data_IF_178736020275
#
_entry.id   IF_178736020275
#
_cell.length_a   1.000
_cell.length_b   1.000
_cell.length_c   1.000
_cell.angle_alpha   90.00
_cell.angle_beta   90.00
_cell.angle_gamma   90.00
#
_symmetry.space_group_name_H-M   'P 1'
#
loop_
_entity.id
_entity.type
_entity.pdbx_description
1 polymer ?
#
# COMPACT_ATOMS: atom_id res chain seq x y z
N UNK A 1 8.42 -11.58 -58.19
CA UNK A 1 10.03 -11.80 -58.76
C UNK A 1 10.97 -10.70 -58.64
N UNK A 2 11.50 -9.71 -57.42
CA UNK A 2 12.39 -8.96 -57.86
C UNK A 2 14.06 -9.33 -58.15
N UNK A 3 14.04 -8.37 -59.28
CA UNK A 3 15.43 -8.18 -60.21
C UNK A 3 16.73 -7.40 -59.19
N UNK A 4 17.79 -7.91 -58.65
CA UNK A 4 18.97 -6.97 -58.21
C UNK A 4 19.93 -6.85 -59.23
N UNK A 5 20.33 -5.55 -59.35
CA UNK A 5 21.68 -5.14 -60.29
C UNK A 5 23.15 -5.04 -59.09
N UNK A 6 24.06 -5.93 -59.43
CA UNK A 6 24.93 -5.59 -58.50
C UNK A 6 25.88 -6.44 -59.71
N UNK A 7 27.44 -5.35 -59.11
CA UNK A 7 28.82 -5.29 -60.59
C UNK A 7 28.10 -6.10 -61.63
N UNK A 8 27.56 -5.01 -62.09
CA UNK A 8 27.33 -5.30 -63.70
C UNK A 8 25.96 -6.39 -64.09
N UNK A 9 26.13 -7.52 -63.30
CA UNK A 9 25.13 -8.60 -63.37
C UNK A 9 24.04 -8.23 -62.36
N UNK A 10 22.83 -8.70 -63.40
CA UNK A 10 21.33 -8.61 -62.89
C UNK A 10 20.94 -10.13 -62.73
N UNK A 11 20.80 -10.29 -61.13
CA UNK A 11 20.23 -11.78 -60.95
C UNK A 11 18.75 -11.53 -60.22
N UNK A 12 18.29 -12.60 -59.77
CA UNK A 12 16.90 -12.94 -58.45
C UNK A 12 17.48 -12.85 -57.57
N UNK A 13 16.89 -12.63 -56.77
CA UNK A 13 17.20 -12.32 -54.92
C UNK A 13 17.66 -13.87 -54.73
N UNK A 14 16.85 -14.90 -55.70
CA UNK A 14 16.98 -16.31 -54.71
C UNK A 14 18.54 -16.76 -55.67
N UNK A 15 18.90 -16.39 -56.38
CA UNK A 15 20.05 -16.50 -57.30
C UNK A 15 20.99 -15.94 -56.35
N UNK A 16 21.08 -14.10 -56.40
CA UNK A 16 22.16 -13.95 -55.42
C UNK A 16 22.32 -14.36 -53.58
N UNK A 17 21.37 -14.69 -53.06
CA UNK A 17 21.62 -15.53 -52.02
C UNK A 17 22.44 -16.65 -52.17
N UNK A 18 22.17 -17.44 -53.02
CA UNK A 18 22.69 -18.45 -53.49
C UNK A 18 24.05 -18.57 -53.46
N UNK A 19 24.62 -17.60 -54.35
CA UNK A 19 25.94 -17.10 -54.71
C UNK A 19 26.71 -16.47 -53.86
N UNK A 20 26.07 -15.80 -52.73
CA UNK A 20 26.95 -15.46 -51.32
C UNK A 20 26.20 -16.63 -50.11
N UNK A 21 25.86 -17.17 -50.61
CA UNK A 21 25.49 -18.60 -49.23
C UNK A 21 24.93 -18.19 -47.91
N UNK A 22 23.97 -17.15 -48.32
CA UNK A 22 22.64 -16.94 -47.50
C UNK A 22 21.36 -17.03 -47.90
N UNK A 23 20.87 -17.10 -46.54
CA UNK A 23 19.13 -18.02 -47.36
C UNK A 23 18.63 -16.48 -47.82
N UNK A 24 17.53 -16.81 -48.96
CA UNK A 24 17.03 -16.35 -49.40
C UNK A 24 16.15 -15.12 -49.17
N UNK A 25 15.53 -15.65 -47.88
CA UNK A 25 14.60 -14.45 -46.86
C UNK A 25 15.62 -13.77 -45.75
N UNK A 26 16.48 -14.25 -45.82
CA UNK A 26 17.50 -13.16 -45.21
C UNK A 26 18.47 -12.18 -46.01
N UNK A 27 18.22 -12.47 -47.25
CA UNK A 27 18.49 -11.26 -48.30
C UNK A 27 17.17 -10.15 -48.34
N UNK A 28 16.46 -10.77 -48.90
CA UNK A 28 14.81 -10.25 -48.84
C UNK A 28 14.52 -9.12 -47.81
N UNK A 29 14.88 -9.84 -46.58
CA UNK A 29 14.64 -9.12 -44.85
C UNK A 29 15.52 -7.76 -45.09
N UNK A 30 16.58 -8.16 -45.85
CA UNK A 30 17.77 -7.08 -45.39
C UNK A 30 17.33 -6.07 -46.54
N UNK A 31 17.14 -6.26 -48.05
CA UNK A 31 16.14 -5.07 -48.62
C UNK A 31 14.89 -4.62 -48.25
N UNK A 32 14.01 -5.39 -47.57
CA UNK A 32 12.69 -4.47 -47.02
C UNK A 32 13.00 -3.92 -45.71
N UNK A 33 14.28 -4.10 -44.90
CA UNK A 33 14.52 -3.61 -44.12
C UNK A 33 15.25 -2.07 -44.43
N UNK A 34 15.32 -1.69 -45.97
CA UNK A 34 15.98 -0.79 -46.53
C UNK A 34 17.28 -0.54 -47.22
N UNK A 35 18.11 -1.59 -46.57
CA UNK A 35 19.64 -2.00 -46.99
C UNK A 35 19.95 -1.79 -48.14
N UNK A 36 20.96 -1.08 -49.02
CA UNK A 36 21.53 -0.96 -49.98
C UNK A 36 21.44 -2.13 -50.72
N UNK A 37 21.80 -2.42 -52.03
CA UNK A 37 22.06 -3.58 -52.31
C UNK A 37 23.28 -4.19 -52.41
N UNK A 38 24.39 -3.50 -52.12
CA UNK A 38 25.82 -3.46 -51.81
C UNK A 38 25.83 -4.19 -50.43
N UNK A 39 25.40 -3.37 -49.61
CA UNK A 39 25.59 -3.62 -48.04
C UNK A 39 24.61 -5.07 -47.99
N UNK A 40 23.39 -5.47 -48.51
CA UNK A 40 23.00 -6.77 -48.10
C UNK A 40 23.67 -7.74 -48.62
N UNK A 41 24.26 -7.54 -50.17
CA UNK A 41 24.93 -8.51 -50.74
C UNK A 41 26.28 -8.86 -49.93
N UNK A 42 27.02 -7.46 -49.50
CA UNK A 42 28.62 -7.76 -48.55
C UNK A 42 28.64 -8.30 -47.14
N UNK A 43 27.56 -8.02 -46.51
CA UNK A 43 27.52 -8.53 -45.15
C UNK A 43 27.60 -9.32 -44.51
N UNK A 44 27.98 -9.95 -44.29
CA UNK A 44 27.85 -11.56 -43.57
C UNK A 44 26.84 -11.66 -42.29
N UNK A 45 26.01 -13.00 -42.72
CA UNK A 45 25.20 -13.15 -41.62
C UNK A 45 25.79 -13.92 -40.57
N UNK A 46 25.66 -13.04 -39.50
CA UNK A 46 25.92 -13.31 -38.25
C UNK A 46 25.18 -14.90 -37.63
N UNK A 47 25.78 -15.27 -36.46
CA UNK A 47 25.80 -16.78 -36.54
C UNK A 47 24.82 -16.55 -35.23
N UNK A 48 23.68 -16.19 -35.39
CA UNK A 48 22.52 -16.34 -33.85
C UNK A 48 22.14 -17.21 -33.86
N UNK A 49 22.95 -18.04 -32.60
CA UNK A 49 22.82 -19.15 -32.17
C UNK A 49 21.69 -18.93 -31.32
N UNK A 50 20.54 -20.09 -31.45
CA UNK A 50 19.42 -19.95 -30.76
C UNK A 50 19.38 -20.35 -29.66
N UNK A 51 19.64 -19.30 -28.71
CA UNK A 51 19.42 -19.14 -27.22
C UNK A 51 18.65 -20.24 -26.72
N UNK A 52 19.30 -21.52 -25.92
CA UNK A 52 18.55 -22.49 -25.94
C UNK A 52 16.65 -21.82 -24.64
N UNK A 53 15.75 -22.20 -25.08
CA UNK A 53 14.77 -21.50 -23.91
C UNK A 53 15.23 -22.08 -22.97
N UNK A 54 14.97 -21.09 -21.60
CA UNK A 54 15.16 -21.65 -20.54
C UNK A 54 14.57 -22.62 -19.84
N UNK A 55 14.74 -23.99 -19.75
CA UNK A 55 13.90 -24.72 -19.35
C UNK A 55 13.23 -24.22 -18.01
N UNK A 56 11.97 -24.16 -17.78
CA UNK A 56 11.38 -23.79 -16.36
C UNK A 56 11.43 -24.85 -15.53
N UNK A 57 12.38 -25.00 -15.07
CA UNK A 57 12.08 -25.71 -13.64
C UNK A 57 10.87 -25.70 -12.99
N UNK A 58 10.39 -26.27 -12.41
CA UNK A 58 9.54 -26.39 -11.21
C UNK A 58 10.09 -26.01 -10.05
N UNK A 59 8.97 -25.02 -9.81
CA UNK A 59 9.54 -24.36 -8.74
C UNK A 59 9.90 -25.19 -7.60
N UNK A 60 11.27 -25.29 -7.26
CA UNK A 60 11.85 -26.04 -5.81
C UNK A 60 10.71 -26.04 -4.74
N UNK A 61 10.14 -25.09 -4.66
CA UNK A 61 8.88 -25.47 -3.75
C UNK A 61 7.57 -26.21 -3.39
N UNK A 62 7.71 -27.32 -4.92
CA UNK A 62 7.11 -28.35 -5.09
C UNK A 62 7.94 -29.87 -5.03
N UNK A 63 9.19 -29.58 -5.64
CA UNK A 63 10.14 -30.56 -4.95
C UNK A 63 10.76 -30.70 -3.90
N UNK A 64 10.19 -30.23 -3.04
CA UNK A 64 10.60 -30.61 -1.84
C UNK A 64 9.62 -30.51 -0.07
N UNK A 65 8.50 -31.09 -0.18
CA UNK A 65 7.46 -30.60 0.43
C UNK A 65 8.11 -30.42 1.90
N UNK A 66 9.42 -30.97 2.85
CA UNK A 66 9.40 -30.37 3.98
C UNK A 66 10.10 -28.87 3.65
N UNK A 67 10.65 -28.08 2.66
CA UNK A 67 10.89 -26.56 2.58
C UNK A 67 9.42 -25.82 2.50
N UNK A 68 8.40 -26.53 2.22
CA UNK A 68 7.41 -25.69 1.92
C UNK A 68 6.15 -25.77 3.18
N UNK A 69 6.50 -26.47 3.77
CA UNK A 69 5.83 -26.85 5.16
C UNK A 69 6.71 -26.17 6.71
N UNK A 70 7.97 -25.96 6.41
CA UNK A 70 8.81 -25.16 7.22
C UNK A 70 8.59 -23.43 6.89
N UNK A 71 8.31 -23.43 5.50
CA UNK A 71 8.28 -21.99 5.45
C UNK A 71 6.86 -21.27 5.83
N UNK A 72 5.75 -22.27 5.64
CA UNK A 72 4.39 -22.38 6.33
C UNK A 72 4.38 -22.27 7.66
N UNK A 73 4.89 -22.76 8.69
CA UNK A 73 4.80 -23.01 9.60
C UNK A 73 5.71 -21.99 10.59
N UNK A 74 6.94 -21.04 9.66
CA UNK A 74 7.44 -20.26 10.33
C UNK A 74 6.15 -18.70 10.12
N UNK A 75 5.94 -18.90 8.94
CA UNK A 75 5.02 -17.60 8.42
C UNK A 75 3.74 -17.92 9.72
N UNK A 76 3.57 -18.65 9.81
CA UNK A 76 2.72 -19.53 11.18
C UNK A 76 2.80 -18.35 12.22
N UNK A 77 4.24 -18.85 12.98
CA UNK A 77 4.94 -18.58 14.18
C UNK A 77 5.14 -17.20 13.92
N UNK A 78 5.58 -17.09 13.32
CA UNK A 78 5.56 -15.01 13.00
C UNK A 78 4.12 -14.52 13.38
N UNK A 79 2.93 -15.00 12.61
CA UNK A 79 1.71 -14.12 12.51
C UNK A 79 1.28 -14.45 13.96
N UNK A 80 1.40 -15.83 14.63
CA UNK A 80 0.57 -15.99 16.06
C UNK A 80 1.79 -15.37 17.09
N UNK A 81 3.14 -14.96 17.21
CA UNK A 81 4.17 -13.81 17.45
C UNK A 81 3.26 -12.36 17.93
N UNK A 82 3.21 -12.20 16.51
CA UNK A 82 2.53 -10.55 16.34
C UNK A 82 0.87 -10.71 16.88
N UNK A 83 0.17 -11.47 16.85
CA UNK A 83 -0.50 -11.28 17.76
C UNK A 83 -1.13 -11.61 19.45
N UNK A 84 0.12 -12.19 19.73
CA UNK A 84 0.29 -12.07 21.41
C UNK A 84 0.81 -11.08 21.57
N UNK A 85 1.66 -10.57 20.75
CA UNK A 85 1.88 -8.89 21.51
C UNK A 85 0.98 -7.77 21.44
N UNK A 86 -0.29 -8.37 20.52
CA UNK A 86 -1.06 -7.23 20.07
C UNK A 86 -2.11 -6.95 21.64
N UNK A 87 -2.40 -8.35 21.46
CA UNK A 87 -3.09 -9.22 22.62
C UNK A 87 -2.71 -8.64 23.80
N UNK A 88 -1.56 -8.49 24.10
CA UNK A 88 -1.08 -8.03 25.52
C UNK A 88 -1.05 -6.60 25.31
N UNK A 89 -0.92 -5.55 24.47
CA UNK A 89 -0.77 -4.09 24.29
C UNK A 89 -2.29 -3.99 24.87
N UNK A 90 -3.56 -4.86 24.24
CA UNK A 90 -4.79 -4.39 24.84
C UNK A 90 -5.05 -5.16 25.96
N UNK A 91 -4.77 -5.85 26.66
CA UNK A 91 -4.92 -5.86 27.94
C UNK A 91 -4.61 -5.24 28.59
N UNK A 92 -3.34 -4.82 28.59
CA UNK A 92 -2.92 -3.55 29.35
C UNK A 92 -3.83 -2.33 29.57
N UNK A 93 -4.10 -1.94 28.19
CA UNK A 93 -4.94 -0.41 27.78
C UNK A 93 -6.35 -0.53 28.28
N UNK A 94 -6.79 -2.19 28.70
CA UNK A 94 -8.18 -2.16 29.34
C UNK A 94 -7.96 -2.67 30.58
N UNK A 95 -7.23 -3.12 31.26
CA UNK A 95 -6.25 -2.38 32.99
C UNK A 95 -6.08 -1.12 33.30
N UNK A 96 -5.76 -0.41 32.60
CA UNK A 96 -6.04 0.80 32.52
C UNK A 96 -6.95 1.74 32.53
N UNK A 97 -7.75 1.51 31.74
CA UNK A 97 -8.91 1.92 31.54
C UNK A 97 -10.16 1.39 32.94
N UNK A 98 -9.83 0.28 33.13
CA UNK A 98 -10.53 -0.42 34.53
C UNK A 98 -10.41 0.87 35.44
N UNK A 99 -8.70 0.67 35.80
CA UNK A 99 -8.66 1.71 36.85
C UNK A 99 -9.20 2.95 37.14
N UNK A 100 -8.97 3.67 35.75
CA UNK A 100 -9.48 5.20 35.47
C UNK A 100 -10.80 5.75 35.50
N UNK A 101 -11.48 4.22 35.39
CA UNK A 101 -13.21 4.10 36.02
C UNK A 101 -13.19 4.13 36.93
N UNK A 102 -12.52 3.41 37.68
CA UNK A 102 -12.74 3.12 38.88
C UNK A 102 -12.53 4.27 39.92
N UNK A 103 -11.48 5.26 39.51
CA UNK A 103 -11.36 6.12 40.09
C UNK A 103 -12.40 7.28 39.64
N UNK A 104 -12.62 7.39 38.47
CA UNK A 104 -13.78 8.57 38.59
C UNK A 104 -14.98 8.27 39.23
N UNK A 105 -15.62 7.06 39.23
CA UNK A 105 -16.85 6.51 39.91
C UNK A 105 -16.07 6.95 41.53
N UNK A 106 -15.61 6.92 42.00
CA UNK A 106 -15.13 7.11 43.76
C UNK A 106 -15.19 8.87 43.92
N UNK A 107 -14.54 9.28 42.92
CA UNK A 107 -14.46 10.67 42.77
C UNK A 107 -16.05 11.50 42.76
N UNK A 108 -16.75 10.80 41.62
CA UNK A 108 -18.14 10.95 41.64
C UNK A 108 -19.04 10.53 42.49
N UNK A 109 -18.77 9.83 43.59
CA UNK A 109 -19.27 9.71 44.84
C UNK A 109 -19.13 10.32 45.61
N UNK A 110 -17.77 10.89 46.20
CA UNK A 110 -17.19 11.52 47.32
C UNK A 110 -18.13 13.46 46.69
N UNK A 111 -18.28 13.50 45.29
CA UNK A 111 -18.87 14.98 44.99
C UNK A 111 -20.37 14.73 45.66
N UNK A 112 -21.22 13.60 45.10
CA UNK A 112 -22.58 12.99 45.46
C UNK A 112 -22.20 13.55 46.83
N UNK A 113 -21.69 12.50 47.63
CA UNK A 113 -22.10 12.75 48.99
C UNK A 113 -21.48 14.32 49.55
N UNK A 114 -20.92 14.67 49.33
CA UNK A 114 -20.84 15.79 49.49
C UNK A 114 -21.97 17.20 49.53
N UNK A 115 -22.19 16.74 48.22
CA UNK A 115 -23.68 17.67 47.79
C UNK A 115 -24.88 17.47 48.52
N UNK A 116 -25.16 15.52 48.85
CA UNK A 116 -25.89 15.75 50.17
C UNK A 116 -25.90 16.09 51.21
N UNK A 117 -24.78 16.67 51.74
CA UNK A 117 -23.93 16.81 53.32
C UNK A 117 -24.47 18.13 52.90
N UNK A 118 -24.50 18.81 51.68
CA UNK A 118 -24.38 20.55 51.89
C UNK A 118 -26.25 20.47 51.85
N UNK A 119 -27.03 19.84 51.08
CA UNK A 119 -28.50 19.87 51.25
C UNK A 119 -28.84 19.30 52.37
N UNK A 120 -28.07 18.20 53.28
CA UNK A 120 -29.01 17.85 54.43
C UNK A 120 -28.45 18.49 55.98
N UNK A 121 -27.43 19.75 55.19
CA UNK A 121 -27.51 21.25 56.23
C UNK A 121 -27.99 22.39 56.23
N UNK A 122 -28.63 22.32 55.14
CA UNK A 122 -29.57 23.20 54.67
C UNK A 122 -31.11 22.72 55.22
N UNK A 123 -31.30 23.15 56.29
CA UNK A 123 -32.85 22.18 57.09
C UNK A 123 -33.93 23.35 56.19
N UNK A 124 -34.63 22.42 55.51
CA UNK A 124 -35.84 23.35 55.26
C UNK A 124 -36.54 23.37 56.25
N UNK A 125 -36.44 24.90 56.20
CA UNK A 125 -37.29 25.28 57.38
C UNK A 125 -37.46 26.85 58.08
N UNK A 126 -37.13 27.68 57.28
CA UNK A 126 -38.00 29.46 57.83
C UNK A 126 -37.97 30.37 56.11
N UNK A 127 -39.12 30.28 55.59
CA UNK A 127 -39.85 30.96 54.31
C UNK A 127 -38.89 32.00 54.07
N UNK A 128 -38.02 32.11 53.11
CA UNK A 128 -37.95 33.62 52.39
C UNK A 128 -39.04 33.86 51.73
N UNK A 129 -39.64 35.24 52.47
CA UNK A 129 -40.73 35.85 52.02
C UNK A 129 -40.63 36.24 50.51
N UNK A 130 -40.99 36.06 49.75
CA UNK A 130 -40.91 36.67 48.27
C UNK A 130 -41.13 38.17 48.29
N UNK A 131 -41.36 38.65 48.92
CA UNK A 131 -42.25 40.37 48.80
C UNK A 131 -41.21 41.56 49.51
N UNK A 132 -39.95 40.91 49.53
CA UNK A 132 -39.05 42.26 50.17
C UNK A 132 -37.57 42.30 49.48
N UNK A 133 -37.43 42.18 48.22
CA UNK A 133 -36.53 42.94 47.91
C UNK A 133 -36.77 43.36 46.14
N UNK A 134 -37.80 44.13 46.50
CA UNK A 134 -38.05 44.85 45.39
C UNK A 134 -38.31 46.86 46.17
N UNK A 135 -37.40 47.07 46.15
CA UNK A 135 -36.84 48.56 45.56
C UNK A 135 -35.59 48.61 46.21
N UNK A 136 -34.82 49.62 44.73
CA UNK A 136 -33.33 50.33 44.64
C UNK A 136 -32.97 49.63 44.41
N UNK A 137 -32.55 49.28 42.85
CA UNK A 137 -31.83 50.68 41.82
C UNK A 137 -32.35 50.09 40.62
N UNK A 138 -33.46 50.61 40.12
CA UNK A 138 -33.14 50.60 38.77
C UNK A 138 -33.09 51.99 38.14
N UNK A 139 -32.00 52.32 37.62
CA UNK A 139 -31.64 53.51 36.77
C UNK A 139 -30.90 53.94 35.99
N UNK A 140 -29.89 53.37 35.21
CA UNK A 140 -29.02 54.22 34.17
C UNK A 140 -28.53 53.10 33.27
N UNK A 141 -29.47 52.90 32.10
CA UNK A 141 -28.77 52.47 30.56
C UNK A 141 -28.52 54.11 30.45
N UNK A 142 -27.03 53.97 29.75
CA UNK A 142 -27.79 55.21 28.79
C UNK A 142 -25.63 54.90 28.75
N UNK A 143 -25.37 54.65 27.97
CA UNK A 143 -23.96 55.20 26.76
C UNK A 143 -22.66 55.80 27.23
N UNK A 144 -22.10 54.41 25.86
CA UNK A 144 -20.69 55.31 25.64
C UNK A 144 -19.93 54.19 24.87
N UNK A 145 -20.10 54.09 23.77
CA UNK A 145 -19.36 53.64 22.58
C UNK A 145 -18.65 55.31 21.69
N UNK A 146 -17.40 54.95 21.89
CA UNK A 146 -16.83 55.53 20.63
C UNK A 146 -15.32 55.46 21.51
#
# INVERSE_FOLDING_TARGET
MSLIEFNGETRTVADWARLIGIHPDTLGKRLALGWSVEEALTTPVGKQGRKPKPIRAPSIAHALPALRDWQRDMHAAHRQMTRSVRSFVRQMEEQMAELRHGLDQHLAAQRDEANRNIIASHTPGVGQNPQEIVRDRCSRVAQESV
#
